data_IF_283577473546
#
_entry.id   IF_283577473546
#
_cell.length_a   1.000
_cell.length_b   1.000
_cell.length_c   1.000
_cell.angle_alpha   90.00
_cell.angle_beta   90.00
_cell.angle_gamma   90.00
#
_symmetry.space_group_name_H-M   'P 1'
#
loop_
_entity.id
_entity.type
_entity.pdbx_description
1 polymer ?
#
# COMPACT_ATOMS: atom_id res chain seq x y z
N UNK A 1 14.88 -18.05 -9.84
CA UNK A 1 15.25 -17.53 -10.86
C UNK A 1 17.07 -16.72 -10.13
N UNK A 2 18.04 -16.62 -11.23
CA UNK A 2 18.86 -16.44 -11.05
C UNK A 2 19.78 -15.00 -11.22
N UNK A 3 19.62 -14.37 -10.64
CA UNK A 3 20.17 -12.55 -10.77
C UNK A 3 21.32 -12.59 -10.23
N UNK A 4 22.36 -11.51 -10.88
CA UNK A 4 23.40 -11.28 -10.54
C UNK A 4 23.51 -9.93 -10.37
N UNK A 5 23.80 -9.32 -9.14
CA UNK A 5 23.72 -8.14 -8.61
C UNK A 5 24.77 -7.45 -7.91
N UNK A 6 25.50 -6.68 -8.05
CA UNK A 6 26.60 -6.34 -7.37
C UNK A 6 26.35 -5.66 -5.52
N UNK A 7 27.44 -6.55 -4.83
CA UNK A 7 27.10 -6.06 -3.83
C UNK A 7 28.76 -5.66 -2.48
N UNK A 8 28.28 -4.90 -2.15
CA UNK A 8 29.74 -4.61 -1.08
C UNK A 8 30.14 -5.79 -0.75
N UNK A 9 31.61 -5.51 -0.63
CA UNK A 9 31.93 -6.95 -0.10
C UNK A 9 32.24 -7.06 1.43
N UNK A 10 31.56 -6.02 2.05
CA UNK A 10 31.12 -6.19 4.00
C UNK A 10 30.18 -6.84 3.66
N UNK A 11 28.81 -6.81 2.89
CA UNK A 11 27.63 -7.58 2.73
C UNK A 11 27.52 -8.93 2.56
N UNK A 12 29.17 -8.87 1.42
CA UNK A 12 29.15 -10.64 1.00
C UNK A 12 29.60 -11.48 1.96
N UNK A 13 30.37 -10.75 3.00
CA UNK A 13 30.85 -11.39 3.67
C UNK A 13 29.99 -11.77 5.03
N UNK A 14 29.00 -10.66 5.19
CA UNK A 14 28.42 -11.04 6.04
C UNK A 14 27.31 -12.00 5.80
N UNK A 15 26.45 -12.35 4.70
CA UNK A 15 25.53 -13.03 4.09
C UNK A 15 26.30 -14.34 4.26
N UNK A 16 27.20 -14.60 3.61
CA UNK A 16 28.59 -15.90 4.25
C UNK A 16 28.27 -16.39 5.48
N UNK A 17 28.41 -15.44 6.30
CA UNK A 17 28.66 -15.62 8.03
C UNK A 17 27.15 -16.18 8.28
N UNK A 18 26.16 -15.55 7.91
CA UNK A 18 25.13 -15.67 8.38
C UNK A 18 24.28 -16.70 7.91
N UNK A 19 24.70 -17.20 6.42
CA UNK A 19 24.05 -18.45 5.45
C UNK A 19 24.63 -19.85 6.22
N UNK A 20 25.68 -19.21 7.00
CA UNK A 20 26.55 -20.86 7.74
C UNK A 20 25.78 -21.34 8.67
N UNK A 21 25.59 -20.22 9.76
CA UNK A 21 24.56 -20.12 11.06
C UNK A 21 23.22 -20.76 10.94
N UNK A 22 22.60 -20.25 9.65
CA UNK A 22 21.19 -20.36 10.03
C UNK A 22 20.89 -21.88 9.04
N UNK A 23 21.90 -22.41 8.72
CA UNK A 23 22.03 -23.81 7.77
C UNK A 23 21.26 -23.10 6.07
N UNK A 24 21.63 -22.15 5.74
CA UNK A 24 20.60 -21.79 4.56
C UNK A 24 21.71 -21.75 3.01
N UNK A 25 21.38 -21.42 1.93
CA UNK A 25 21.57 -21.41 0.52
C UNK A 25 22.46 -19.32 0.58
N UNK A 26 22.87 -19.06 0.39
CA UNK A 26 23.11 -17.51 0.41
C UNK A 26 21.74 -16.59 0.01
N UNK A 27 21.82 -17.21 -1.44
CA UNK A 27 20.93 -16.51 -2.41
C UNK A 27 19.39 -16.71 -1.32
N UNK A 28 18.91 -17.71 -0.90
CA UNK A 28 17.96 -18.08 0.30
C UNK A 28 17.64 -16.89 1.18
N UNK A 29 18.73 -16.77 2.03
CA UNK A 29 19.04 -15.89 3.04
C UNK A 29 19.20 -14.47 2.53
N UNK A 30 19.36 -14.32 1.07
CA UNK A 30 19.47 -12.83 0.54
C UNK A 30 18.06 -12.72 0.14
N UNK A 31 17.10 -13.23 -0.21
CA UNK A 31 16.23 -12.95 -0.67
C UNK A 31 14.80 -12.68 0.16
N UNK A 32 15.12 -13.25 1.45
CA UNK A 32 14.32 -13.77 2.46
C UNK A 32 14.62 -11.80 3.37
N UNK A 33 15.83 -11.25 3.11
CA UNK A 33 16.58 -10.49 3.55
C UNK A 33 15.72 -9.35 3.07
N UNK A 34 15.81 -9.51 1.79
CA UNK A 34 15.54 -8.30 0.70
C UNK A 34 14.01 -8.12 0.58
N UNK A 35 13.39 -9.42 0.97
CA UNK A 35 12.01 -9.83 1.10
C UNK A 35 11.23 -8.79 2.41
N UNK A 36 11.70 -9.10 3.25
CA UNK A 36 11.64 -8.22 4.55
C UNK A 36 12.10 -6.51 4.48
N UNK A 37 12.88 -6.36 3.58
CA UNK A 37 13.71 -5.01 3.61
C UNK A 37 12.19 -4.24 3.14
N UNK A 38 11.88 -5.25 1.77
CA UNK A 38 11.00 -4.30 0.72
C UNK A 38 9.18 -4.20 1.51
N UNK A 39 9.22 -5.20 1.64
CA UNK A 39 7.72 -4.83 2.91
C UNK A 39 7.95 -3.99 3.91
N UNK A 40 9.02 -3.69 4.46
CA UNK A 40 9.23 -2.77 5.32
C UNK A 40 8.98 -1.26 5.31
N UNK A 41 9.60 -1.06 3.83
CA UNK A 41 9.27 0.03 3.21
C UNK A 41 7.62 0.51 3.09
N UNK A 42 7.14 1.31 3.47
CA UNK A 42 5.65 1.49 3.35
C UNK A 42 5.52 2.14 2.00
N UNK A 43 5.34 0.94 0.93
CA UNK A 43 4.92 1.33 -0.96
C UNK A 43 4.78 2.44 -0.94
N UNK A 44 5.44 3.90 -0.59
CA UNK A 44 4.92 5.28 -1.21
C UNK A 44 4.78 5.27 -2.41
N UNK A 45 4.39 4.03 -3.05
CA UNK A 45 4.20 4.16 -4.65
C UNK A 45 2.98 2.74 -4.90
N UNK A 46 2.40 1.92 -3.85
CA UNK A 46 1.91 0.84 -3.38
C UNK A 46 0.27 1.19 -3.06
N UNK A 47 -0.01 1.80 -2.14
CA UNK A 47 -1.67 2.12 -1.62
C UNK A 47 -1.40 3.33 -2.77
N UNK A 48 -2.55 2.68 -3.86
CA UNK A 48 -3.21 4.23 -3.70
C UNK A 48 -4.27 4.31 -2.87
N UNK A 49 -3.75 5.94 -2.58
CA UNK A 49 -4.56 6.83 -0.98
C UNK A 49 -6.16 5.84 -1.52
N UNK A 50 -6.48 5.14 -0.54
CA UNK A 50 -7.64 4.63 -0.25
C UNK A 50 -8.53 5.51 -0.26
N UNK A 51 -9.49 5.29 -1.06
CA UNK A 51 -10.91 7.05 -1.05
C UNK A 51 -11.07 6.51 0.15
N UNK A 52 -10.78 7.72 1.28
CA UNK A 52 -11.51 7.57 2.74
C UNK A 52 -12.81 8.29 2.40
N UNK A 53 -13.96 7.82 2.24
CA UNK A 53 -15.29 7.59 2.28
C UNK A 53 -15.40 8.49 3.39
N UNK A 54 -15.48 9.73 3.56
CA UNK A 54 -16.74 10.54 5.07
C UNK A 54 -17.24 10.38 4.90
N UNK A 55 -18.10 9.89 6.06
CA UNK A 55 -19.53 9.76 6.17
C UNK A 55 -20.02 11.05 7.12
N UNK A 56 -20.71 11.71 7.55
CA UNK A 56 -20.83 12.65 8.20
C UNK A 56 -22.55 13.11 8.51
N UNK A 57 -23.00 13.19 9.71
CA UNK A 57 -24.55 13.31 10.50
C UNK A 57 -24.54 15.33 9.65
N UNK A 58 -25.18 15.24 8.90
CA UNK A 58 -25.62 16.32 8.13
C UNK A 58 -27.42 16.87 8.77
N UNK A 59 -27.51 16.03 9.63
CA UNK A 59 -28.62 16.51 10.40
C UNK A 59 -29.64 16.16 9.76
N UNK A 60 -31.25 16.97 9.48
CA UNK A 60 -32.66 16.44 8.85
C UNK A 60 -32.00 16.97 7.38
N UNK A 61 -32.64 15.87 6.51
CA UNK A 61 -32.15 16.13 5.08
C UNK A 61 -33.38 17.33 4.72
N UNK A 62 -32.77 17.77 3.61
CA UNK A 62 -33.66 19.11 2.98
C UNK A 62 -34.63 18.72 2.08
N UNK A 63 -33.92 17.63 1.06
CA UNK A 63 -34.42 17.25 -0.02
C UNK A 63 -34.48 15.75 -0.03
N UNK A 64 -35.45 15.34 -0.12
CA UNK A 64 -35.57 13.49 0.31
C UNK A 64 -35.03 13.49 -1.69
N UNK A 65 -33.83 12.33 -1.57
CA UNK A 65 -33.31 11.84 -2.50
C UNK A 65 -34.15 10.98 -3.65
N UNK A 66 -35.19 10.10 -2.68
CA UNK A 66 -35.95 9.08 -3.32
C UNK A 66 -37.30 9.91 -4.36
N UNK A 67 -37.10 11.36 -4.01
CA UNK A 67 -38.31 11.96 -4.99
C UNK A 67 -37.19 12.34 -5.78
N UNK A 68 -37.59 12.03 -7.43
CA UNK A 68 -37.22 12.99 -8.24
C UNK A 68 -37.63 14.20 -8.27
N UNK A 69 -39.18 14.78 -8.23
CA UNK A 69 -39.26 16.26 -8.49
C UNK A 69 -38.88 16.99 -7.73
N UNK A 70 -38.64 16.62 -6.13
CA UNK A 70 -38.03 17.45 -5.03
C UNK A 70 -36.49 17.73 -5.55
N UNK A 71 -35.22 16.87 -6.12
CA UNK A 71 -34.22 16.81 -6.48
C UNK A 71 -34.00 17.36 -7.72
N UNK A 72 -35.21 17.26 -9.05
CA UNK A 72 -35.26 18.57 -9.80
C UNK A 72 -35.07 20.06 -9.77
N UNK A 73 -36.83 20.03 -8.50
CA UNK A 73 -36.86 21.26 -7.92
C UNK A 73 -35.64 22.19 -7.01
N UNK A 74 -35.07 21.34 -6.34
CA UNK A 74 -33.52 21.45 -5.74
C UNK A 74 -32.32 21.92 -6.52
N UNK A 75 -32.56 21.74 -7.71
CA UNK A 75 -31.14 21.36 -8.52
C UNK A 75 -31.74 22.76 -9.37
N UNK A 76 -33.09 22.76 -9.91
CA UNK A 76 -33.45 23.80 -11.09
C UNK A 76 -33.11 25.38 -10.18
N UNK A 77 -33.44 25.88 -8.76
CA UNK A 77 -33.04 26.56 -8.06
C UNK A 77 -34.36 27.39 -8.38
N UNK A 78 -34.85 28.85 -7.05
CA UNK A 78 -35.69 29.68 -7.66
C UNK A 78 -35.26 30.48 -8.91
N UNK A 79 -36.40 30.97 -9.97
CA UNK A 79 -35.63 31.65 -10.55
C UNK A 79 -36.12 33.04 -10.63
#
# INVERSE_FOLDING_TARGET
MRTTIDLDPTVVKELKRRSKSAGKSMGQLASELLATSLRRQPSSSGDSASLKWIARDLGRPLVDLEDKEAVRAALDGPR
#
